data_IF_785688077707
#
_entry.id   IF_785688077707
#
_cell.length_a   1.000
_cell.length_b   1.000
_cell.length_c   1.000
_cell.angle_alpha   90.00
_cell.angle_beta   90.00
_cell.angle_gamma   90.00
#
_symmetry.space_group_name_H-M   'P 1'
#
loop_
_entity.id
_entity.type
_entity.pdbx_description
1 polymer ?
#
# COMPACT_ATOMS: atom_id res chain seq x y z
N UNK A 1 -8.23 -17.41 5.30
CA UNK A 1 -7.28 -18.16 4.00
C UNK A 1 -8.57 -18.98 3.77
N UNK A 2 -8.79 -19.00 2.25
CA UNK A 2 -9.88 -19.62 1.48
C UNK A 2 -9.34 -20.61 -0.31
N UNK A 3 -8.56 -20.54 -0.25
CA UNK A 3 -7.65 -21.20 -1.56
C UNK A 3 -8.42 -22.24 -2.22
N UNK A 4 -8.85 -23.26 -1.22
CA UNK A 4 -9.79 -24.61 -1.76
C UNK A 4 -11.32 -24.28 -2.21
N UNK A 5 -11.94 -23.24 -1.39
CA UNK A 5 -13.01 -22.56 -2.09
C UNK A 5 -12.64 -21.98 -3.19
N UNK A 6 -11.80 -21.08 -3.61
CA UNK A 6 -11.52 -20.49 -4.75
C UNK A 6 -11.35 -21.43 -6.03
N UNK A 7 -10.87 -22.64 -5.85
CA UNK A 7 -10.53 -23.52 -6.55
C UNK A 7 -11.51 -24.04 -7.30
N UNK A 8 -12.36 -24.07 -5.76
CA UNK A 8 -13.61 -25.07 -6.08
C UNK A 8 -14.53 -24.24 -6.96
N UNK A 9 -14.88 -23.06 -6.43
CA UNK A 9 -15.70 -22.33 -7.25
C UNK A 9 -15.14 -21.83 -8.53
N UNK A 10 -14.01 -21.80 -9.52
CA UNK A 10 -13.54 -21.78 -10.46
C UNK A 10 -13.76 -23.12 -11.71
N UNK A 11 -13.75 -24.00 -10.54
CA UNK A 11 -14.25 -25.36 -11.55
C UNK A 11 -15.83 -25.08 -11.31
N UNK A 12 -16.28 -24.78 -10.77
CA UNK A 12 -17.85 -24.82 -11.05
C UNK A 12 -18.16 -23.94 -11.80
N UNK A 13 -17.76 -23.08 -12.16
CA UNK A 13 -17.68 -21.67 -13.10
C UNK A 13 -17.62 -22.47 -14.32
N UNK A 14 -16.44 -22.96 -14.26
CA UNK A 14 -15.75 -23.40 -15.45
C UNK A 14 -14.87 -22.65 -16.32
N UNK A 15 -14.14 -22.67 -17.28
CA UNK A 15 -13.11 -22.08 -17.76
C UNK A 15 -13.65 -20.65 -18.42
N UNK A 16 -14.87 -20.59 -18.75
CA UNK A 16 -15.48 -19.15 -19.44
C UNK A 16 -15.67 -18.20 -18.30
N UNK A 17 -15.85 -18.62 -17.09
CA UNK A 17 -16.42 -17.58 -16.00
C UNK A 17 -15.36 -17.87 -14.76
N UNK A 18 -14.46 -18.92 -14.84
CA UNK A 18 -13.42 -18.85 -13.57
C UNK A 18 -12.27 -17.48 -13.29
N UNK A 19 -12.10 -17.49 -14.49
CA UNK A 19 -11.36 -16.28 -14.59
C UNK A 19 -11.92 -14.53 -13.86
N UNK A 20 -13.28 -14.58 -13.81
CA UNK A 20 -13.81 -14.14 -13.14
C UNK A 20 -13.66 -13.55 -11.53
N UNK A 21 -12.76 -14.97 -10.66
CA UNK A 21 -12.86 -14.61 -9.76
C UNK A 21 -11.01 -14.22 -9.42
N UNK A 22 -10.51 -14.20 -10.55
CA UNK A 22 -9.13 -13.60 -10.37
C UNK A 22 -8.73 -12.89 -9.34
N UNK A 23 -9.71 -11.27 -9.09
CA UNK A 23 -8.96 -10.22 -8.52
C UNK A 23 -8.94 -11.73 -6.79
N UNK A 24 -9.51 -12.34 -6.26
CA UNK A 24 -9.45 -12.54 -5.32
C UNK A 24 -8.07 -13.78 -4.42
N UNK A 25 -7.35 -14.17 -6.16
CA UNK A 25 -6.40 -14.89 -5.74
C UNK A 25 -5.12 -13.94 -4.70
N UNK A 26 -4.96 -13.19 -4.99
CA UNK A 26 -4.26 -12.70 -4.32
C UNK A 26 -4.14 -12.65 -2.66
N UNK A 27 -5.46 -12.51 -2.56
CA UNK A 27 -5.82 -12.87 -1.07
C UNK A 27 -6.49 -14.22 -0.59
N UNK A 28 -6.07 -15.46 -1.61
CA UNK A 28 -6.74 -16.90 -1.02
C UNK A 28 -5.50 -17.36 0.36
N UNK A 29 -4.69 -17.13 -0.30
CA UNK A 29 -3.98 -17.74 1.10
C UNK A 29 -3.76 -17.43 2.49
N UNK A 30 -3.53 -15.76 2.07
CA UNK A 30 -3.73 -15.05 3.43
C UNK A 30 -4.72 -14.30 4.22
N UNK A 31 -5.86 -13.85 3.32
CA UNK A 31 -6.82 -13.33 3.69
C UNK A 31 -6.64 -11.65 3.72
N UNK A 32 -7.33 -10.86 3.79
CA UNK A 32 -7.46 -9.40 3.63
C UNK A 32 -6.67 -9.14 5.10
N UNK A 33 -5.94 -8.49 5.58
CA UNK A 33 -5.86 -7.70 6.88
C UNK A 33 -7.42 -6.77 7.26
N UNK A 34 -6.93 -6.38 8.37
CA UNK A 34 -7.97 -5.46 9.02
C UNK A 34 -7.68 -4.22 8.82
N UNK A 35 -8.69 -3.37 8.18
CA UNK A 35 -8.97 -2.28 7.37
C UNK A 35 -8.01 -1.11 8.23
N UNK A 36 -8.21 -1.23 9.31
CA UNK A 36 -7.20 -0.25 10.73
C UNK A 36 -5.85 -0.57 10.60
N UNK A 37 -4.97 -1.82 9.88
CA UNK A 37 -3.81 -1.88 10.04
C UNK A 37 -3.11 -1.81 8.58
N UNK A 38 -4.28 -1.04 7.51
CA UNK A 38 -3.85 -0.91 6.35
C UNK A 38 -3.84 0.55 6.12
N UNK A 39 -4.76 1.45 7.29
CA UNK A 39 -4.60 2.73 7.74
C UNK A 39 -3.43 3.47 8.06
N UNK A 40 -3.02 2.34 9.38
CA UNK A 40 -1.52 2.13 10.17
C UNK A 40 -0.66 2.23 8.81
N UNK A 41 -0.65 1.01 8.10
CA UNK A 41 0.59 1.17 7.17
C UNK A 41 0.63 2.12 6.46
N UNK A 42 -0.53 2.72 5.83
CA UNK A 42 -0.58 4.24 4.43
C UNK A 42 0.13 5.61 5.33
N UNK A 43 -0.05 5.52 6.75
CA UNK A 43 0.45 6.62 7.59
C UNK A 43 2.18 6.15 7.61
N UNK A 44 2.31 4.82 8.18
CA UNK A 44 4.05 4.78 8.12
C UNK A 44 4.58 4.51 6.32
N UNK A 45 4.19 4.45 5.58
CA UNK A 45 4.56 4.27 4.41
C UNK A 45 4.96 5.78 4.07
N UNK A 46 3.73 6.80 4.05
CA UNK A 46 4.36 8.18 3.84
C UNK A 46 5.01 8.78 5.09
N UNK A 47 5.75 8.52 6.37
CA UNK A 47 6.82 8.78 7.07
C UNK A 47 7.62 8.00 6.85
N UNK A 48 8.39 7.02 5.70
CA UNK A 48 9.00 5.83 5.27
C UNK A 48 10.02 6.87 4.65
N UNK A 49 11.10 7.38 4.81
CA UNK A 49 11.93 7.67 4.21
C UNK A 49 12.54 6.99 2.99
N UNK A 50 12.78 7.88 1.70
CA UNK A 50 12.63 6.71 0.44
C UNK A 50 14.01 5.69 0.93
N UNK A 51 13.35 4.35 0.77
CA UNK A 51 14.62 3.31 0.66
C UNK A 51 15.23 3.31 -0.73
N UNK A 52 16.49 4.44 -0.80
CA UNK A 52 17.30 4.03 -1.66
C UNK A 52 17.57 2.95 -2.19
N UNK A 53 16.81 2.55 -3.41
CA UNK A 53 16.64 1.20 -4.04
C UNK A 53 18.14 0.46 -3.91
N UNK A 54 17.33 -0.84 -3.57
CA UNK A 54 18.49 -2.22 -3.06
C UNK A 54 19.65 -2.06 -4.13
N UNK A 55 20.82 -1.85 -3.78
CA UNK A 55 21.93 -1.84 -4.66
C UNK A 55 23.18 -1.15 -4.35
N UNK A 56 23.58 -1.77 -3.10
CA UNK A 56 25.06 -1.87 -2.51
C UNK A 56 25.66 -2.82 -1.41
N UNK A 57 26.33 -3.93 -1.68
CA UNK A 57 26.84 -4.81 -0.60
C UNK A 57 26.76 -4.03 1.26
N UNK A 58 26.99 -5.29 1.48
CA UNK A 58 27.17 -5.02 3.21
C UNK A 58 28.13 -4.38 3.54
N UNK A 59 28.18 -2.49 3.82
CA UNK A 59 28.65 -1.99 4.00
C UNK A 59 30.00 -2.25 4.65
N UNK A 60 31.46 -2.21 4.28
CA UNK A 60 32.74 -2.41 5.04
C UNK A 60 32.54 -1.95 6.14
N UNK A 61 33.25 -2.53 7.52
CA UNK A 61 33.31 -1.67 8.43
C UNK A 61 34.25 -0.41 8.32
N UNK A 62 34.17 0.40 9.51
CA UNK A 62 34.53 1.57 9.33
C UNK A 62 35.68 1.62 10.01
N UNK A 63 37.17 1.81 8.31
CA UNK A 63 38.44 1.76 8.92
C UNK A 63 38.63 2.98 9.53
N UNK A 64 39.40 2.56 10.84
CA UNK A 64 39.72 3.56 11.85
C UNK A 64 40.72 4.88 10.83
N UNK A 65 40.26 6.17 10.78
CA UNK A 65 41.48 7.01 10.42
C UNK A 65 42.13 7.00 11.57
N UNK A 66 43.30 6.67 11.15
CA UNK A 66 44.51 7.49 11.66
C UNK A 66 44.59 9.35 11.36
N UNK A 67 44.32 10.22 12.76
CA UNK A 67 44.57 11.54 11.72
C UNK A 67 43.59 11.95 11.47
N UNK A 68 42.33 12.47 11.93
CA UNK A 68 41.74 13.63 11.55
C UNK A 68 40.93 14.08 12.64
N UNK A 69 41.31 15.45 13.02
CA UNK A 69 41.11 16.36 13.91
C UNK A 69 39.43 16.58 14.53
N UNK A 70 39.07 16.61 15.75
CA UNK A 70 38.11 16.91 16.38
C UNK A 70 36.83 17.57 15.40
N UNK A 71 37.58 18.39 15.06
CA UNK A 71 37.11 20.29 14.26
C UNK A 71 36.49 19.30 12.70
N UNK A 72 37.43 18.34 11.94
CA UNK A 72 36.62 17.80 10.81
C UNK A 72 35.46 16.87 11.06
N UNK A 73 35.19 16.46 12.37
CA UNK A 73 34.28 15.80 12.98
C UNK A 73 33.19 16.61 13.01
N UNK A 74 33.24 17.71 13.53
CA UNK A 74 32.45 19.04 14.10
C UNK A 74 31.74 19.20 12.80
N UNK A 75 32.67 19.55 11.47
CA UNK A 75 32.51 20.39 10.58
C UNK A 75 31.67 19.00 9.42
N UNK A 76 32.14 18.08 9.45
CA UNK A 76 31.20 16.81 8.71
C UNK A 76 29.71 16.51 9.62
N UNK A 77 29.74 16.64 10.95
CA UNK A 77 28.38 16.50 11.56
C UNK A 77 27.75 17.75 11.18
N UNK A 78 28.15 19.14 11.30
CA UNK A 78 27.55 20.00 11.03
C UNK A 78 26.79 20.12 9.28
N UNK A 79 27.37 19.51 8.26
CA UNK A 79 27.29 19.81 7.15
C UNK A 79 26.24 18.35 6.79
N UNK A 80 26.45 17.48 7.81
CA UNK A 80 25.22 16.18 7.96
C UNK A 80 23.97 16.38 8.10
N UNK A 81 23.85 17.28 9.32
CA UNK A 81 23.30 17.73 9.67
C UNK A 81 21.69 18.95 8.93
N UNK A 82 22.88 19.88 8.23
CA UNK A 82 22.23 20.59 7.22
C UNK A 82 21.36 19.62 6.38
N UNK A 83 22.52 18.69 5.62
CA UNK A 83 22.00 18.00 4.51
C UNK A 83 20.76 17.19 5.08
N UNK A 84 20.64 16.84 6.38
CA UNK A 84 19.54 16.10 6.45
C UNK A 84 18.28 16.95 6.78
N UNK A 85 18.66 17.98 7.14
CA UNK A 85 17.28 19.49 7.24
C UNK A 85 16.82 19.31 6.02
N UNK A 86 17.20 19.26 4.93
CA UNK A 86 17.21 19.63 2.89
C UNK A 86 16.07 18.73 2.81
N UNK A 87 16.27 17.45 3.28
CA UNK A 87 15.99 16.35 2.66
C UNK A 87 14.77 15.33 3.67
N UNK A 88 14.46 15.60 4.93
CA UNK A 88 13.55 15.34 5.34
C UNK A 88 12.31 16.06 6.04
N UNK A 89 11.72 17.01 5.36
CA UNK A 89 10.59 17.14 4.61
C UNK A 89 9.33 16.19 4.77
N UNK A 90 8.77 15.82 5.91
CA UNK A 90 7.80 15.21 5.57
C UNK A 90 6.47 15.45 5.34
N UNK A 91 4.92 15.18 4.67
CA UNK A 91 4.63 15.27 4.27
C UNK A 91 4.12 16.53 4.65
N UNK A 92 3.47 17.98 3.93
CA UNK A 92 3.24 18.77 3.80
C UNK A 92 1.79 19.08 4.03
N UNK A 93 1.70 20.31 4.97
CA UNK A 93 0.39 20.38 5.50
C UNK A 93 -1.05 19.78 5.11
N UNK A 94 -0.67 20.03 3.52
CA UNK A 94 -2.35 19.59 2.47
C UNK A 94 -2.02 18.00 2.85
N UNK A 95 -0.44 17.57 2.34
CA UNK A 95 -0.68 16.12 1.67
C UNK A 95 -0.90 15.44 3.51
N UNK A 96 -0.75 15.90 4.90
CA UNK A 96 -0.81 15.06 5.71
C UNK A 96 -2.27 15.11 6.15
N UNK A 97 -3.01 15.96 5.99
CA UNK A 97 -4.62 16.12 5.97
C UNK A 97 -5.18 15.04 5.24
N UNK A 98 -4.87 14.88 3.90
CA UNK A 98 -5.05 14.24 2.72
C UNK A 98 -5.18 12.78 3.36
N UNK A 99 -3.62 12.59 3.49
CA UNK A 99 -3.21 10.84 4.40
C UNK A 99 -3.99 10.84 5.78
N UNK A 100 -4.52 11.43 6.42
CA UNK A 100 -5.24 11.47 7.81
C UNK A 100 -6.62 10.84 7.30
N UNK A 101 -7.38 11.45 6.16
CA UNK A 101 -8.63 11.68 5.92
C UNK A 101 -8.55 9.94 5.04
N UNK A 102 -7.40 9.78 4.10
CA UNK A 102 -7.36 8.65 3.45
C UNK A 102 -7.61 7.48 4.84
N UNK A 103 -6.93 7.45 6.02
CA UNK A 103 -6.61 6.60 6.61
C UNK A 103 -8.08 6.34 7.56
N UNK A 104 -8.88 7.56 7.75
CA UNK A 104 -10.10 7.14 7.85
C UNK A 104 -11.23 6.81 7.55
N UNK A 105 -10.98 7.18 5.79
CA UNK A 105 -12.18 6.31 4.61
C UNK A 105 -11.65 4.97 4.88
N UNK A 106 -10.21 4.58 4.69
CA UNK A 106 -9.81 2.93 5.19
C UNK A 106 -10.38 2.17 6.42
N UNK A 107 -10.70 2.66 7.79
CA UNK A 107 -10.76 2.89 8.64
C UNK A 107 -12.66 1.67 8.35
N UNK A 108 -13.37 3.46 7.72
CA UNK A 108 -14.29 3.10 7.61
C UNK A 108 -14.58 1.68 6.76
N UNK A 109 -13.97 1.76 6.21
CA UNK A 109 -14.06 0.49 5.17
C UNK A 109 -14.70 1.20 3.37
N UNK A 110 -14.08 2.52 3.56
CA UNK A 110 -14.32 3.25 2.35
C UNK A 110 -13.21 3.34 1.34
N UNK A 111 -13.10 2.39 0.56
CA UNK A 111 -11.70 1.85 -0.50
C UNK A 111 -11.88 3.55 -1.44
N UNK A 112 -13.17 3.38 -1.94
CA UNK A 112 -13.11 4.35 -3.28
C UNK A 112 -12.44 6.04 -2.55
N UNK A 113 -12.91 6.30 -1.41
CA UNK A 113 -12.49 7.30 -0.86
C UNK A 113 -11.45 7.69 -0.45
N UNK A 114 -11.25 6.57 0.25
CA UNK A 114 -9.20 6.50 0.39
C UNK A 114 -8.62 6.50 -0.85
N UNK A 115 -8.81 6.26 -1.52
CA UNK A 115 -8.35 6.23 -3.00
C UNK A 115 -8.57 7.82 -3.93
N UNK A 116 -9.27 8.04 -3.37
CA UNK A 116 -9.65 9.61 -3.97
C UNK A 116 -8.87 10.67 -3.12
N UNK A 117 -8.38 10.57 -1.84
CA UNK A 117 -8.20 11.26 -1.24
C UNK A 117 -6.15 10.91 -1.34
N UNK A 118 -5.88 9.90 -1.85
CA UNK A 118 -4.46 9.66 -2.05
C UNK A 118 -4.21 10.01 -3.58
N UNK A 119 -4.94 10.34 -4.42
CA UNK A 119 -4.79 10.79 -5.27
C UNK A 119 -4.93 12.57 -5.55
N UNK A 120 -5.11 13.11 -4.09
CA UNK A 120 -4.86 14.61 -3.82
C UNK A 120 -3.22 14.82 -3.26
N UNK A 121 -2.96 13.42 -3.22
CA UNK A 121 -1.05 13.40 -2.77
C UNK A 121 0.04 14.07 -3.52
N UNK A 122 0.99 15.08 -2.94
CA UNK A 122 1.90 15.27 -3.82
C UNK A 122 2.92 14.03 -4.54
N UNK A 123 3.40 14.03 -6.11
CA UNK A 123 3.90 13.21 -6.52
C UNK A 123 4.73 11.55 -5.55
N UNK A 124 5.25 13.03 -5.10
CA UNK A 124 6.52 11.94 -3.84
C UNK A 124 5.87 11.52 -2.79
N UNK A 125 5.03 11.83 -2.38
CA UNK A 125 4.27 10.84 -1.20
C UNK A 125 3.10 9.59 -1.95
N UNK A 126 2.62 9.88 -3.04
CA UNK A 126 2.26 8.56 -3.89
C UNK A 126 3.28 7.75 -4.24
N UNK A 127 4.32 8.39 -4.60
CA UNK A 127 5.43 7.06 -4.52
C UNK A 127 5.78 6.17 -3.57
N UNK A 128 5.97 6.54 -2.52
CA UNK A 128 6.12 6.16 -1.13
C UNK A 128 4.98 5.32 -0.93
N UNK A 129 3.65 5.64 -0.83
CA UNK A 129 2.37 4.63 -0.65
C UNK A 129 1.93 4.05 -1.60
N UNK A 130 2.26 3.99 -3.27
CA UNK A 130 2.38 3.28 -4.14
C UNK A 130 1.96 1.46 -3.46
N UNK A 131 2.43 0.84 -2.93
CA UNK A 131 2.71 -0.49 -2.39
C UNK A 131 1.16 -0.65 -1.40
N UNK A 132 0.88 0.34 -0.89
CA UNK A 132 -0.31 0.36 0.38
C UNK A 132 -1.43 0.97 -0.92
N UNK A 133 -1.13 1.40 -2.20
CA UNK A 133 -2.73 1.85 -2.79
C UNK A 133 -2.54 0.55 -3.72
N UNK A 134 -1.54 -0.64 -4.33
CA UNK A 134 -2.05 -1.25 -5.03
C UNK A 134 -2.94 -2.39 -3.77
N UNK A 135 -2.33 -3.37 -2.73
CA UNK A 135 -3.45 -3.55 -1.62
C UNK A 135 -4.66 -3.09 -1.74
N UNK A 136 -5.02 -1.67 -1.43
CA UNK A 136 -6.21 -1.38 -1.48
C UNK A 136 -7.00 -0.95 -2.80
N UNK A 137 -6.53 -0.95 -3.99
CA UNK A 137 -7.00 -1.19 -5.62
C UNK A 137 -7.42 -3.10 -5.50
N UNK A 138 -6.46 -3.88 -5.23
CA UNK A 138 -6.94 -5.26 -5.22
C UNK A 138 -7.81 -5.57 -4.72
N UNK A 139 -7.90 -5.05 -3.02
CA UNK A 139 -9.14 -5.42 -2.08
C UNK A 139 -10.63 -4.93 -3.00
N UNK A 140 -10.60 -3.58 -3.00
CA UNK A 140 -11.93 -2.48 -3.62
C UNK A 140 -12.21 -4.04 -5.16
N UNK A 141 -11.39 -3.78 -5.96
CA UNK A 141 -11.29 -5.38 -6.92
C UNK A 141 -12.37 -6.42 -6.75
N UNK A 142 -11.54 -7.18 -5.76
CA UNK A 142 -12.35 -8.14 -5.30
C UNK A 142 -13.71 -8.01 -4.48
N UNK A 143 -13.67 -7.00 -3.72
CA UNK A 143 -14.98 -6.72 -3.21
C UNK A 143 -15.91 -6.47 -4.45
N UNK A 144 -16.06 -5.51 -5.22
CA UNK A 144 -16.46 -5.58 -6.92
C UNK A 144 -16.96 -7.00 -7.45
N UNK A 145 -16.06 -7.86 -7.53
CA UNK A 145 -16.24 -8.74 -7.90
C UNK A 145 -17.22 -10.13 -7.30
N UNK A 146 -16.92 -9.84 -5.65
CA UNK A 146 -18.01 -10.68 -5.06
C UNK A 146 -19.28 -9.78 -5.21
N UNK A 147 -19.58 -8.65 -5.11
CA UNK A 147 -20.97 -8.01 -5.54
C UNK A 147 -21.25 -8.01 -6.56
N UNK A 148 -20.88 -8.34 -8.05
CA UNK A 148 -21.26 -8.63 -8.94
C UNK A 148 -21.87 -10.15 -8.97
N UNK A 149 -21.07 -10.81 -8.52
CA UNK A 149 -21.19 -11.90 -8.40
C UNK A 149 -22.95 -12.70 -7.62
N UNK A 150 -22.71 -11.91 -6.23
CA UNK A 150 -24.28 -11.74 -5.64
C UNK A 150 -25.40 -11.49 -6.06
N UNK A 151 -24.93 -10.24 -7.08
CA UNK A 151 -25.96 -9.61 -8.25
C UNK A 151 -26.43 -10.96 -9.34
N UNK A 152 -25.49 -11.38 -10.14
CA UNK A 152 -25.36 -12.35 -10.68
C UNK A 152 -26.76 -13.71 -10.23
N UNK A 153 -26.38 -14.02 -8.84
CA UNK A 153 -26.81 -15.13 -8.10
C UNK A 153 -27.81 -14.54 -7.95
N UNK A 154 -28.42 -13.49 -7.10
CA UNK A 154 -29.91 -12.87 -7.46
C UNK A 154 -30.79 -12.79 -8.50
N UNK A 155 -30.51 -12.61 -9.29
CA UNK A 155 -30.72 -12.69 -10.95
C UNK A 155 -31.25 -13.82 -11.42
N UNK A 156 -30.22 -14.59 -11.37
CA UNK A 156 -30.60 -16.69 -11.56
C UNK A 156 -31.77 -16.83 -10.59
N UNK A 157 -31.46 -16.82 -9.50
CA UNK A 157 -32.73 -17.29 -8.83
C UNK A 157 -34.00 -16.47 -9.00
N UNK A 158 -34.11 -14.93 -9.23
CA UNK A 158 -35.13 -14.29 -9.27
C UNK A 158 -35.88 -14.55 -10.70
N UNK A 159 -35.68 -15.45 -11.38
CA UNK A 159 -36.17 -15.23 -12.96
C UNK A 159 -35.74 -14.78 -14.14
N UNK A 160 -34.84 -13.85 -13.88
CA UNK A 160 -34.16 -12.77 -14.21
C UNK A 160 -33.20 -13.05 -15.09
N UNK A 161 -32.97 -14.07 -15.91
CA UNK A 161 -31.92 -14.22 -16.46
C UNK A 161 -32.12 -13.01 -17.99
N UNK A 162 -31.09 -12.23 -18.57
CA UNK A 162 -31.45 -11.94 -20.00
C UNK A 162 -30.89 -13.38 -20.76
#
# INVERSE_FOLDING_TARGET
>A
PFTAELDAARRALGPASGGALDPLAGAAAQGYPAPARLATRLQDAARAKPAAAAGAAPAPAPASPEGGGLMDRLLSSAESLVRVGATDAGPGAGDQSSLDGAAAALRAGDMAQALSRIDALSPETKAKVASVVSEITARRDAAATVATLNQQALAAISGKLP
#
